data_IF_485060245422
#
_entry.id   IF_485060245422
#
_cell.length_a   1.000
_cell.length_b   1.000
_cell.length_c   1.000
_cell.angle_alpha   90.00
_cell.angle_beta   90.00
_cell.angle_gamma   90.00
#
_symmetry.space_group_name_H-M   'P 1'
#
loop_
_entity.id
_entity.type
_entity.pdbx_description
1 polymer ?
#
# COMPACT_ATOMS: atom_id res chain seq x y z
N UNK A 1 -28.34 -40.00 15.41
CA UNK A 1 -27.27 -39.58 14.99
C UNK A 1 -27.72 -38.34 14.17
N UNK A 2 -27.78 -37.17 14.27
CA UNK A 2 -28.22 -36.36 12.78
C UNK A 2 -27.06 -35.39 12.91
N UNK A 3 -26.51 -35.47 11.20
CA UNK A 3 -25.35 -34.36 11.17
C UNK A 3 -25.90 -33.19 11.03
N UNK A 4 -25.19 -32.31 11.44
CA UNK A 4 -25.22 -30.93 11.24
C UNK A 4 -24.93 -29.89 9.79
N UNK A 5 -25.34 -29.45 9.28
CA UNK A 5 -24.97 -28.94 8.01
C UNK A 5 -23.47 -28.28 8.48
N UNK A 6 -22.63 -28.07 7.49
CA UNK A 6 -21.50 -27.28 7.72
C UNK A 6 -21.64 -25.81 7.41
N UNK A 7 -21.46 -25.66 8.41
CA UNK A 7 -21.17 -24.10 8.71
C UNK A 7 -19.68 -23.93 7.64
N UNK A 8 -19.96 -22.88 6.74
CA UNK A 8 -19.48 -22.09 6.13
C UNK A 8 -18.29 -21.74 7.01
N UNK A 9 -16.97 -22.48 6.77
CA UNK A 9 -15.45 -21.64 7.33
C UNK A 9 -15.38 -20.21 7.00
N UNK A 10 -15.92 -19.58 7.69
CA UNK A 10 -15.95 -17.97 7.43
C UNK A 10 -14.32 -17.63 8.08
N UNK A 11 -13.16 -18.02 7.05
CA UNK A 11 -12.57 -17.35 7.26
C UNK A 11 -12.41 -15.53 7.29
N UNK A 12 -12.39 -15.16 8.37
CA UNK A 12 -11.89 -14.27 8.89
C UNK A 12 -12.14 -13.30 8.15
N UNK A 13 -13.36 -12.66 7.56
CA UNK A 13 -13.14 -11.55 5.75
C UNK A 13 -13.05 -10.26 6.60
N UNK A 14 -11.93 -9.88 7.04
CA UNK A 14 -11.49 -8.81 7.24
C UNK A 14 -11.34 -8.03 6.28
N UNK A 15 -12.60 -6.41 6.32
CA UNK A 15 -12.40 -5.56 5.73
C UNK A 15 -11.25 -5.43 4.94
N UNK A 16 -11.70 -4.35 3.97
CA UNK A 16 -10.59 -4.15 2.78
C UNK A 16 -9.74 -3.51 3.16
N UNK A 17 -10.11 -2.22 3.85
CA UNK A 17 -9.30 -1.04 4.56
C UNK A 17 -8.25 -1.72 6.12
N UNK A 18 -8.90 -2.58 6.90
CA UNK A 18 -8.03 -3.23 7.62
C UNK A 18 -7.21 -4.23 6.62
N UNK A 19 -7.15 -4.78 5.81
CA UNK A 19 -5.94 -5.54 4.86
C UNK A 19 -5.35 -4.05 4.77
N UNK A 20 -5.34 -3.28 4.22
CA UNK A 20 -4.91 -2.49 3.46
C UNK A 20 -3.89 -1.19 4.92
N UNK A 21 -4.37 -1.71 6.06
CA UNK A 21 -3.66 -1.20 7.38
C UNK A 21 -2.43 -1.96 7.26
N UNK A 22 -2.66 -3.44 7.53
CA UNK A 22 -1.73 -4.62 7.75
C UNK A 22 -1.03 -4.50 6.61
N UNK A 23 -1.43 -4.46 5.43
CA UNK A 23 -0.39 -4.09 4.04
C UNK A 23 0.49 -2.55 4.24
N UNK A 24 0.06 -1.65 5.16
CA UNK A 24 0.93 -0.55 4.92
C UNK A 24 2.33 -0.38 5.41
N UNK A 25 2.16 -1.34 6.84
CA UNK A 25 3.43 -1.59 7.37
C UNK A 25 4.41 -2.54 6.34
N UNK A 26 3.67 -3.63 5.90
CA UNK A 26 4.77 -4.21 5.24
C UNK A 26 5.40 -3.78 3.89
N UNK A 27 4.34 -2.48 3.15
CA UNK A 27 5.13 -2.19 2.01
C UNK A 27 5.65 -0.86 2.71
N UNK A 28 5.97 -0.13 3.41
CA UNK A 28 7.22 0.16 4.15
C UNK A 28 8.59 -0.25 4.15
N UNK A 29 7.85 -1.41 5.01
CA UNK A 29 8.94 -2.61 5.04
C UNK A 29 9.95 -3.08 4.01
N UNK A 30 8.99 -3.30 3.05
CA UNK A 30 9.42 -3.51 1.54
C UNK A 30 10.55 -2.35 0.74
N UNK A 31 10.15 -1.02 1.02
CA UNK A 31 10.93 0.12 0.74
C UNK A 31 12.33 -0.02 1.70
N UNK A 32 11.99 -0.67 2.84
CA UNK A 32 13.30 -0.68 3.93
C UNK A 32 14.33 -1.98 3.34
N UNK A 33 13.36 -2.91 2.73
CA UNK A 33 14.23 -4.26 2.35
C UNK A 33 15.24 -3.69 0.95
N UNK A 34 14.31 -3.42 -0.14
CA UNK A 34 14.84 -3.20 -1.27
C UNK A 34 15.60 -1.61 -1.22
N UNK A 35 15.68 -0.76 -0.39
CA UNK A 35 16.49 0.24 -0.38
C UNK A 35 17.95 0.36 -0.25
N UNK A 36 18.66 0.77 -0.97
CA UNK A 36 20.23 0.18 -1.01
C UNK A 36 20.74 1.87 -0.37
N UNK A 37 20.34 1.77 0.87
CA UNK A 37 20.70 2.59 1.44
C UNK A 37 20.78 2.53 3.20
N UNK A 38 21.04 2.79 4.61
CA UNK A 38 21.29 2.83 5.55
C UNK A 38 19.70 3.70 6.01
N UNK A 39 18.79 2.72 6.95
CA UNK A 39 17.46 3.25 7.46
C UNK A 39 17.46 4.57 7.81
N UNK A 40 18.24 5.25 7.74
CA UNK A 40 18.16 6.43 8.76
C UNK A 40 18.32 7.54 7.38
N UNK A 41 18.89 7.17 6.29
CA UNK A 41 19.00 7.84 4.81
C UNK A 41 17.59 7.64 4.20
N UNK A 42 17.17 6.38 3.93
CA UNK A 42 15.72 5.76 3.49
C UNK A 42 14.58 6.52 4.09
N UNK A 43 14.38 6.41 5.58
CA UNK A 43 13.73 7.75 6.16
C UNK A 43 13.62 9.09 5.28
N UNK A 44 15.01 9.59 5.27
CA UNK A 44 14.94 11.11 5.14
C UNK A 44 14.48 10.78 3.87
N UNK A 45 14.84 9.86 2.64
CA UNK A 45 14.26 10.07 0.95
C UNK A 45 12.82 9.78 0.95
N UNK A 46 12.24 9.12 1.83
CA UNK A 46 10.71 8.98 2.09
C UNK A 46 10.50 10.30 2.39
N UNK A 47 10.62 11.11 3.39
CA UNK A 47 9.78 12.15 3.70
C UNK A 47 10.12 13.29 2.60
N UNK A 48 11.51 13.69 1.86
CA UNK A 48 11.70 14.12 1.50
C UNK A 48 10.70 14.73 -0.02
N UNK A 49 10.63 12.54 -0.61
CA UNK A 49 10.08 12.61 -1.54
C UNK A 49 8.49 12.81 -1.84
N UNK A 50 8.37 12.45 0.01
CA UNK A 50 6.49 13.07 -0.20
C UNK A 50 6.72 14.05 0.08
N UNK A 51 7.17 15.40 0.27
CA UNK A 51 7.01 16.86 0.05
C UNK A 51 7.27 17.26 -1.14
N UNK A 52 8.20 16.45 -2.15
CA UNK A 52 8.40 16.69 -3.59
C UNK A 52 7.41 16.60 -4.41
N UNK A 53 6.89 15.05 -4.24
CA UNK A 53 5.97 14.86 -4.91
C UNK A 53 4.15 15.27 -4.38
N UNK A 54 4.30 15.90 -3.22
CA UNK A 54 3.20 16.04 -3.21
C UNK A 54 1.71 14.86 -2.32
N UNK A 55 2.63 14.17 -1.91
CA UNK A 55 2.05 12.74 -1.20
C UNK A 55 1.96 12.76 -0.17
N UNK A 56 2.10 14.08 0.44
CA UNK A 56 1.76 14.64 1.82
C UNK A 56 2.95 15.26 2.37
N UNK A 57 2.31 15.78 4.20
CA UNK A 57 3.20 16.75 4.94
C UNK A 57 3.57 15.96 5.93
N UNK A 58 5.23 15.90 6.09
CA UNK A 58 5.78 14.86 7.33
C UNK A 58 6.09 16.16 8.08
N UNK A 59 5.44 15.84 9.59
CA UNK A 59 5.69 17.41 10.46
C UNK A 59 7.28 17.06 10.78
N UNK A 60 7.55 16.32 10.73
CA UNK A 60 9.18 16.10 10.74
C UNK A 60 9.71 15.09 9.96
N UNK A 61 11.00 15.04 9.60
CA UNK A 61 11.61 14.13 9.00
C UNK A 61 12.25 12.70 9.52
N UNK A 62 11.16 11.72 9.87
CA UNK A 62 11.60 10.30 11.00
C UNK A 62 13.29 10.02 10.62
N UNK A 63 13.36 9.40 11.33
CA UNK A 63 14.97 8.32 11.64
C UNK A 63 14.50 6.56 11.15
N UNK A 64 16.03 6.18 11.30
CA UNK A 64 15.85 4.87 11.08
C UNK A 64 14.68 4.10 11.86
N UNK A 65 14.51 4.44 12.94
CA UNK A 65 13.77 3.90 14.16
C UNK A 65 12.64 4.02 13.90
N UNK A 66 12.14 5.29 13.66
CA UNK A 66 10.98 5.20 13.34
C UNK A 66 9.81 4.65 12.18
N UNK A 67 11.47 4.58 10.96
CA UNK A 67 11.16 3.67 9.78
C UNK A 67 11.06 2.08 9.73
N UNK A 68 11.94 1.62 10.93
CA UNK A 68 11.65 -0.01 11.32
C UNK A 68 10.73 0.36 11.81
N UNK A 69 10.28 0.89 13.08
CA UNK A 69 8.50 0.39 13.73
C UNK A 69 7.92 0.45 13.08
N UNK A 70 7.73 1.39 11.68
CA UNK A 70 6.54 1.40 10.81
C UNK A 70 6.36 -0.03 9.70
N UNK A 71 7.63 -0.44 9.94
CA UNK A 71 7.81 -1.84 8.75
C UNK A 71 7.59 -2.63 9.61
N UNK A 72 7.48 -3.20 10.54
CA UNK A 72 6.15 -4.03 11.99
C UNK A 72 5.52 -3.49 12.32
N UNK A 73 5.28 -3.15 13.93
CA UNK A 73 4.61 -3.02 14.57
C UNK A 73 3.62 -1.84 14.93
N UNK A 74 3.87 -0.74 13.85
CA UNK A 74 3.11 0.57 14.03
C UNK A 74 2.46 0.56 12.44
N UNK A 75 1.20 1.40 12.95
CA UNK A 75 0.40 1.94 11.56
C UNK A 75 1.66 2.69 11.14
N UNK A 76 2.18 2.90 9.55
CA UNK A 76 2.96 4.09 9.25
C UNK A 76 1.78 4.93 8.86
N UNK A 77 2.18 6.10 9.01
CA UNK A 77 1.28 7.77 8.61
C UNK A 77 1.22 7.23 6.77
N UNK A 78 -0.09 7.70 6.46
CA UNK A 78 -0.66 7.25 5.31
C UNK A 78 0.54 7.58 4.02
N UNK A 79 1.11 9.35 4.27
CA UNK A 79 1.99 9.61 3.38
C UNK A 79 3.49 8.74 3.38
N UNK A 80 3.47 8.02 4.72
CA UNK A 80 5.13 7.25 3.84
C UNK A 80 4.49 6.26 2.99
N UNK A 81 3.03 5.43 3.42
CA UNK A 81 2.83 4.17 2.52
C UNK A 81 2.86 4.56 1.14
N UNK A 82 2.18 5.84 1.17
CA UNK A 82 1.89 6.23 -0.54
C UNK A 82 3.11 6.40 -1.23
N UNK A 83 4.26 6.93 -0.07
CA UNK A 83 5.29 7.68 -0.98
C UNK A 83 6.07 6.24 -1.19
N UNK A 84 6.51 5.28 -0.35
CA UNK A 84 6.67 3.52 -0.48
C UNK A 84 6.67 3.37 -1.98
N UNK A 85 5.28 3.74 -2.06
CA UNK A 85 4.82 2.71 -3.50
C UNK A 85 5.22 3.66 -4.39
N UNK A 86 5.44 4.79 -4.07
CA UNK A 86 5.41 5.64 -5.58
C UNK A 86 7.13 5.43 -5.63
N UNK A 87 7.98 5.09 -4.53
CA UNK A 87 9.03 4.86 -4.99
C UNK A 87 9.62 3.39 -5.54
N UNK A 88 8.80 2.35 -4.70
CA UNK A 88 8.77 0.80 -5.15
C UNK A 88 8.59 1.02 -6.97
N UNK A 89 7.13 1.11 -7.46
CA UNK A 89 6.70 1.61 -8.78
C UNK A 89 7.70 2.03 -9.91
N UNK A 90 8.74 2.83 -9.27
CA UNK A 90 10.11 3.63 -10.10
C UNK A 90 11.39 2.53 -9.95
N UNK A 91 11.51 1.75 -9.12
CA UNK A 91 12.56 0.79 -8.86
C UNK A 91 12.67 -0.13 -10.70
N UNK A 92 14.03 -0.01 -10.98
CA UNK A 92 14.34 -1.14 -11.79
C UNK A 92 14.15 -2.21 -11.66
N UNK A 93 14.19 -2.94 -10.38
CA UNK A 93 13.69 -4.34 -10.20
C UNK A 93 12.43 -4.96 -10.59
N UNK A 94 11.70 -4.10 -10.24
CA UNK A 94 10.13 -4.39 -10.55
C UNK A 94 9.68 -4.93 -9.27
N UNK A 95 9.69 -4.48 -8.62
CA UNK A 95 8.99 -4.99 -7.22
C UNK A 95 7.44 -5.67 -7.26
N UNK A 96 7.44 -6.85 -6.83
CA UNK A 96 6.30 -7.08 -6.93
C UNK A 96 5.19 -7.44 -5.06
N UNK A 97 4.10 -7.54 -4.80
CA UNK A 97 3.38 -7.25 -3.54
C UNK A 97 3.85 -8.75 -3.12
N UNK A 98 4.83 -8.69 -1.72
CA UNK A 98 4.69 -10.28 -1.10
C UNK A 98 3.74 -10.74 -0.90
N UNK A 99 2.38 -10.08 -0.52
CA UNK A 99 1.55 -11.07 -0.39
C UNK A 99 -0.13 -10.52 -0.09
N UNK A 100 -1.27 -10.82 -0.52
CA UNK A 100 -2.53 -10.38 -0.24
C UNK A 100 -2.56 -9.12 0.62
N UNK A 101 -2.32 -8.88 1.28
CA UNK A 101 -2.36 -7.65 2.12
C UNK A 101 -1.65 -6.23 2.13
N UNK A 102 -0.57 -6.80 1.64
CA UNK A 102 0.53 -5.61 0.32
C UNK A 102 -0.22 -5.23 -0.41
N UNK A 103 -0.84 -6.31 -1.53
CA UNK A 103 -1.40 -5.92 -2.62
C UNK A 103 -2.56 -5.28 -2.88
N UNK A 104 -2.81 -5.09 -1.49
CA UNK A 104 -4.33 -3.91 -1.15
C UNK A 104 -3.72 -2.95 -0.63
N UNK A 105 -2.55 -2.61 0.47
CA UNK A 105 -1.78 -1.66 0.70
C UNK A 105 -1.32 -0.99 -0.64
N UNK A 106 -0.98 -1.64 -1.91
CA UNK A 106 -0.51 -1.13 -3.30
C UNK A 106 -1.66 -0.33 -3.65
N UNK A 107 -2.86 -1.23 -4.09
CA UNK A 107 -3.53 -0.75 -5.05
C UNK A 107 -4.64 0.46 -4.12
N UNK A 108 -4.78 0.99 -2.93
CA UNK A 108 -5.13 1.75 -2.25
C UNK A 108 -4.45 3.10 -2.27
N UNK A 109 -2.92 3.07 -2.20
CA UNK A 109 -1.78 3.98 -2.16
C UNK A 109 -2.03 4.60 -3.97
N UNK A 110 -1.93 3.63 -4.52
CA UNK A 110 -1.83 3.91 -5.59
C UNK A 110 -3.58 4.69 -6.49
N UNK A 111 -4.34 4.89 -6.15
CA UNK A 111 -5.49 5.48 -6.22
C UNK A 111 -5.50 6.65 -5.47
N UNK A 112 -4.79 6.81 -4.39
CA UNK A 112 -4.71 8.18 -3.48
C UNK A 112 -3.26 8.91 -4.39
N UNK A 113 -2.42 8.16 -5.08
CA UNK A 113 -1.43 8.53 -5.59
C UNK A 113 -1.99 10.12 -6.52
N UNK A 114 -2.74 9.73 -7.25
CA UNK A 114 -3.37 10.21 -8.18
C UNK A 114 -4.59 10.35 -8.62
N UNK A 115 -5.04 10.99 -9.59
CA UNK A 115 -6.85 11.29 -9.77
C UNK A 115 -6.78 10.19 -11.06
N UNK A 116 -7.84 9.67 -11.11
CA UNK A 116 -8.56 8.49 -12.37
C UNK A 116 -10.15 8.81 -11.82
N UNK A 117 -10.28 8.78 -13.52
CA UNK A 117 -11.69 9.18 -13.87
C UNK A 117 -12.41 7.37 -13.62
N UNK A 118 -11.42 6.59 -14.15
CA UNK A 118 -12.15 5.11 -14.36
C UNK A 118 -11.05 4.01 -13.67
N UNK A 119 -11.85 3.03 -13.27
CA UNK A 119 -10.72 1.88 -12.56
C UNK A 119 -10.10 1.34 -14.06
N UNK A 120 -10.64 1.50 -15.07
CA UNK A 120 -9.93 1.09 -16.44
C UNK A 120 -8.57 1.73 -16.76
N UNK A 121 -8.84 3.11 -16.55
CA UNK A 121 -7.75 4.27 -16.68
C UNK A 121 -6.68 4.18 -15.70
N UNK A 122 -6.88 3.76 -14.02
CA UNK A 122 -6.01 3.49 -12.76
C UNK A 122 -5.38 1.92 -13.17
N UNK A 123 -5.88 1.13 -13.56
CA UNK A 123 -5.25 -0.06 -13.95
C UNK A 123 -3.94 -0.22 -15.21
N UNK A 124 -4.85 0.76 -16.75
CA UNK A 124 -3.92 0.65 -17.76
C UNK A 124 -2.77 1.40 -17.44
N UNK A 125 -2.90 2.42 -16.72
CA UNK A 125 -2.13 3.72 -15.86
C UNK A 125 -0.80 3.06 -14.97
N UNK A 126 -0.67 1.71 -14.23
CA UNK A 126 -0.17 0.41 -13.60
C UNK A 126 1.58 0.08 -14.62
N UNK A 127 2.17 0.30 -14.13
CA UNK A 127 3.60 -0.43 -14.47
C UNK A 127 2.95 -1.95 -15.17
N UNK A 128 3.83 -2.15 -16.32
CA UNK A 128 2.86 -3.63 -16.80
C UNK A 128 3.39 -4.81 -15.99
N UNK A 129 4.36 -4.69 -15.13
CA UNK A 129 4.58 -5.93 -14.37
C UNK A 129 3.83 -5.83 -13.14
N UNK A 130 2.85 -4.77 -12.85
CA UNK A 130 1.81 -5.09 -11.88
C UNK A 130 0.13 -5.30 -12.06
N UNK A 131 -0.26 -4.79 -13.55
CA UNK A 131 -1.30 -5.08 -13.87
C UNK A 131 -2.01 -6.32 -13.69
N UNK A 132 -1.71 -7.25 -13.77
CA UNK A 132 -2.15 -8.45 -13.13
C UNK A 132 -2.32 -8.98 -11.80
N UNK A 133 -0.79 -8.68 -11.31
CA UNK A 133 -1.29 -8.82 -9.63
C UNK A 133 -1.96 -7.67 -8.81
N UNK A 134 -1.89 -6.74 -9.29
CA UNK A 134 -3.37 -5.84 -8.82
C UNK A 134 -4.44 -5.44 -9.16
N UNK A 135 -4.86 -6.09 -10.29
CA UNK A 135 -6.24 -6.16 -10.87
C UNK A 135 -7.34 -6.83 -9.67
N UNK A 136 -7.74 -7.59 -9.15
CA UNK A 136 -8.19 -7.67 -8.05
C UNK A 136 -8.26 -6.50 -7.12
N UNK A 137 -6.80 -6.55 -5.94
CA UNK A 137 -7.08 -5.59 -5.55
C UNK A 137 -6.99 -4.03 -5.70
N UNK A 138 -7.09 -3.72 -6.62
CA UNK A 138 -7.55 -2.62 -7.56
C UNK A 138 -9.45 -2.42 -7.70
N UNK A 139 -9.81 -3.18 -7.87
CA UNK A 139 -11.03 -3.67 -7.80
C UNK A 139 -11.76 -3.55 -6.64
N UNK A 140 -11.30 -4.01 -5.72
CA UNK A 140 -11.68 -3.74 -4.12
C UNK A 140 -11.43 -2.37 -4.14
N UNK A 141 -10.03 -1.94 -4.43
CA UNK A 141 -9.88 -0.57 -3.74
C UNK A 141 -10.63 0.15 -4.44
N UNK A 142 -10.87 0.45 -5.89
CA UNK A 142 -11.84 1.33 -6.41
C UNK A 142 -13.54 1.09 -5.72
N UNK A 143 -13.71 0.22 -5.32
CA UNK A 143 -15.12 0.72 -4.89
C UNK A 143 -15.29 1.14 -3.41
N UNK A 144 -14.34 0.76 -2.25
CA UNK A 144 -13.93 1.48 -1.44
C UNK A 144 -13.46 3.31 -1.60
N UNK A 145 -12.93 3.16 -2.49
CA UNK A 145 -12.58 4.94 -3.24
C UNK A 145 -13.74 5.34 -3.38
N UNK A 146 -14.53 4.71 -3.87
CA UNK A 146 -15.80 5.62 -4.44
C UNK A 146 -17.01 5.73 -3.57
N UNK A 147 -16.77 4.59 -2.41
CA UNK A 147 -17.81 4.69 -1.23
C UNK A 147 -17.04 5.95 -0.10
N UNK A 148 -16.06 5.91 -0.58
CA UNK A 148 -15.52 7.74 0.07
C UNK A 148 -16.29 9.21 -0.49
N UNK A 149 -15.80 8.85 -1.76
CA UNK A 149 -16.34 10.01 -2.65
C UNK A 149 -18.25 10.28 -2.83
N UNK A 150 -18.72 9.43 -2.01
CA UNK A 150 -20.32 9.63 -2.30
C UNK A 150 -21.32 9.65 -1.09
N UNK A 151 -20.38 10.27 0.30
CA UNK A 151 -20.93 10.77 1.24
C UNK A 151 -20.78 12.41 1.25
#
# INVERSE_FOLDING_TARGET
MCERPDEPDSASSRSFYARVLAGSSKLVGHWLMLGQADPDRLAMILADTARIAKLGEPESTPDGETLTHWSGDATPPRWAARTALFLLVQMPAKPLPRDDDEACAWAYCWLHNREFEARETAHASLPEHLRDCLAAPLAEAWQDYRGLRLI
#
